data_IF_733690999143
#
_entry.id   IF_733690999143
#
_cell.length_a   1.000
_cell.length_b   1.000
_cell.length_c   1.000
_cell.angle_alpha   90.00
_cell.angle_beta   90.00
_cell.angle_gamma   90.00
#
_symmetry.space_group_name_H-M   'P 1'
#
loop_
_entity.id
_entity.type
_entity.pdbx_description
1 polymer ?
#
# COMPACT_ATOMS: atom_id res chain seq x y z
N UNK A 1 1.85 -15.16 -20.86
CA UNK A 1 0.67 -14.28 -20.74
C UNK A 1 0.97 -12.91 -21.49
N UNK A 2 0.21 -12.52 -22.41
CA UNK A 2 0.39 -11.33 -22.55
C UNK A 2 -0.32 -10.64 -21.14
N UNK A 3 0.57 -9.48 -20.88
CA UNK A 3 0.36 -8.10 -19.60
C UNK A 3 -1.29 -7.84 -19.81
N UNK A 4 -1.55 -7.87 -18.75
CA UNK A 4 -2.94 -6.63 -18.54
C UNK A 4 -2.60 -5.26 -18.85
N UNK A 5 -3.19 -5.43 -20.37
CA UNK A 5 -3.25 -3.40 -21.44
C UNK A 5 -3.57 -2.70 -19.73
N UNK A 6 -2.84 -1.56 -19.57
CA UNK A 6 -2.78 -0.46 -19.06
C UNK A 6 -4.50 -0.01 -19.50
N UNK A 7 -5.33 0.31 -18.64
CA UNK A 7 -7.02 1.06 -18.92
C UNK A 7 -6.63 2.43 -19.29
N UNK A 8 -7.15 2.87 -20.46
CA UNK A 8 -6.72 3.91 -21.30
C UNK A 8 -7.39 5.61 -20.35
N UNK A 9 -8.09 5.01 -19.05
CA UNK A 9 -8.64 5.89 -18.33
C UNK A 9 -7.18 6.07 -17.16
N UNK A 10 -6.74 6.92 -16.14
CA UNK A 10 -5.59 6.98 -15.20
C UNK A 10 -6.92 6.40 -14.29
N UNK A 11 -6.76 5.58 -13.42
CA UNK A 11 -7.52 5.77 -11.87
C UNK A 11 -7.45 6.64 -11.32
N UNK A 12 -8.48 7.96 -11.42
CA UNK A 12 -8.83 8.69 -10.82
C UNK A 12 -8.05 9.31 -9.23
N UNK A 13 -8.93 8.19 -8.74
CA UNK A 13 -9.13 7.48 -7.46
C UNK A 13 -7.47 7.49 -6.46
N UNK A 14 -6.83 6.40 -7.40
CA UNK A 14 -5.54 6.17 -7.11
C UNK A 14 -4.50 7.07 -7.37
N UNK A 15 -4.87 7.82 -8.76
CA UNK A 15 -3.85 8.97 -8.66
C UNK A 15 -3.77 10.08 -7.36
N UNK A 16 -4.85 10.55 -7.29
CA UNK A 16 -5.74 11.68 -6.29
C UNK A 16 -4.81 11.20 -4.83
N UNK A 17 -5.39 9.68 -4.46
CA UNK A 17 -4.35 9.10 -3.25
C UNK A 17 -2.52 9.20 -3.48
N UNK A 18 -2.07 8.97 -4.28
CA UNK A 18 -0.78 8.81 -4.81
C UNK A 18 -0.18 10.36 -4.34
N UNK A 19 -0.67 11.16 -5.04
CA UNK A 19 -0.20 12.93 -5.45
C UNK A 19 -0.30 13.60 -3.75
N UNK A 20 -1.14 12.91 -2.84
CA UNK A 20 -1.48 13.54 -1.94
C UNK A 20 -0.67 12.54 -0.71
N UNK A 21 0.67 12.63 -0.74
CA UNK A 21 1.67 11.24 0.04
C UNK A 21 2.68 12.87 0.19
N UNK A 22 2.97 12.45 1.17
CA UNK A 22 4.05 13.20 2.03
C UNK A 22 5.42 12.70 1.46
N UNK A 23 6.66 13.31 1.81
CA UNK A 23 7.71 12.52 1.60
C UNK A 23 8.35 12.61 2.96
N UNK A 24 9.04 11.17 3.19
CA UNK A 24 9.63 11.13 4.47
C UNK A 24 11.05 9.97 4.21
N UNK A 25 12.10 10.40 4.37
CA UNK A 25 13.52 9.37 4.24
C UNK A 25 13.21 8.63 4.92
N UNK A 26 13.93 7.05 4.58
CA UNK A 26 13.70 6.27 5.55
C UNK A 26 14.68 5.49 5.12
N UNK A 27 15.65 4.74 5.94
CA UNK A 27 17.17 4.03 6.10
C UNK A 27 16.29 2.44 5.97
N UNK A 28 15.81 1.89 6.67
CA UNK A 28 15.30 0.18 6.60
C UNK A 28 13.40 0.44 6.22
N UNK A 29 13.30 -0.50 5.23
CA UNK A 29 11.43 -0.31 5.43
C UNK A 29 10.67 -0.30 6.79
N UNK A 30 11.62 -1.02 7.97
CA UNK A 30 11.40 -1.01 9.44
C UNK A 30 11.00 0.31 10.21
N UNK A 31 11.29 1.55 9.27
CA UNK A 31 11.76 2.65 10.29
C UNK A 31 11.24 3.48 9.84
N UNK A 32 10.23 3.32 8.19
CA UNK A 32 8.06 4.07 7.91
C UNK A 32 7.59 2.88 8.41
N UNK A 33 6.92 2.90 9.06
CA UNK A 33 5.65 2.08 10.01
C UNK A 33 4.55 2.07 9.31
N UNK A 34 3.84 1.49 8.95
CA UNK A 34 2.46 1.50 8.69
C UNK A 34 1.45 2.62 8.02
N UNK A 35 1.06 3.66 9.10
CA UNK A 35 0.54 4.64 8.35
C UNK A 35 1.53 5.48 7.97
N UNK A 36 2.78 5.28 8.09
CA UNK A 36 3.54 6.49 6.90
C UNK A 36 3.75 5.75 5.83
N UNK A 37 3.44 4.82 5.45
CA UNK A 37 3.11 3.84 4.20
C UNK A 37 2.23 4.31 3.53
N UNK A 38 1.18 4.60 4.15
CA UNK A 38 -0.54 5.00 3.60
C UNK A 38 -0.57 6.36 3.08
N UNK A 39 0.38 7.40 4.37
CA UNK A 39 0.63 8.50 3.82
C UNK A 39 2.02 9.49 3.66
N UNK A 40 2.52 8.45 3.48
CA UNK A 40 4.16 8.92 2.70
C UNK A 40 4.82 8.05 1.74
N UNK A 41 5.43 8.47 1.10
CA UNK A 41 6.29 7.93 -0.03
C UNK A 41 7.79 7.56 0.71
N UNK A 42 7.98 6.51 0.54
CA UNK A 42 9.37 6.50 1.13
C UNK A 42 9.91 5.15 0.46
N UNK A 43 11.37 5.34 0.05
CA UNK A 43 11.62 3.87 -0.37
C UNK A 43 13.47 4.25 0.60
N UNK A 44 13.10 2.89 1.26
CA UNK A 44 14.22 2.45 2.39
C UNK A 44 16.12 2.62 1.46
N UNK A 45 16.51 3.19 2.39
CA UNK A 45 18.28 3.66 1.81
C UNK A 45 18.11 5.33 1.00
N UNK A 46 17.34 5.40 0.85
CA UNK A 46 17.14 7.10 0.09
C UNK A 46 16.89 8.15 1.01
N UNK A 47 18.27 8.68 1.41
CA UNK A 47 17.66 9.54 2.31
C UNK A 47 17.98 10.55 1.90
N UNK A 48 18.31 10.87 0.22
CA UNK A 48 18.27 11.87 -0.73
C UNK A 48 16.77 12.16 -0.97
N UNK A 49 16.31 13.20 -0.20
CA UNK A 49 15.29 14.20 -0.06
C UNK A 49 14.79 14.62 -1.64
N UNK A 50 15.75 15.28 -2.10
CA UNK A 50 15.67 15.45 -4.13
C UNK A 50 15.82 13.76 -4.93
N UNK A 51 16.17 12.94 -4.62
CA UNK A 51 16.29 11.79 -4.85
C UNK A 51 14.90 10.97 -5.01
N UNK A 52 14.56 11.54 -3.78
CA UNK A 52 13.02 10.85 -3.14
C UNK A 52 11.59 11.35 -4.01
N UNK A 53 12.09 12.86 -4.13
CA UNK A 53 11.02 13.89 -5.10
C UNK A 53 11.03 13.55 -6.16
N UNK A 54 12.21 13.01 -7.17
CA UNK A 54 12.01 12.94 -8.49
C UNK A 54 11.58 11.01 -8.62
N UNK A 55 12.16 10.38 -7.73
CA UNK A 55 11.69 8.98 -7.68
C UNK A 55 9.94 8.67 -7.68
N UNK A 56 9.38 9.55 -6.74
CA UNK A 56 8.07 9.90 -6.17
C UNK A 56 7.25 10.12 -7.71
N UNK A 57 8.01 11.18 -8.41
CA UNK A 57 7.48 12.24 -9.47
C UNK A 57 7.02 10.92 -10.96
N UNK A 58 8.18 10.08 -11.09
CA UNK A 58 8.02 8.97 -12.18
C UNK A 58 7.48 8.18 -11.90
N UNK A 59 6.51 7.57 -10.38
CA UNK A 59 5.46 6.61 -10.13
C UNK A 59 4.21 7.06 -10.39
N UNK A 60 4.50 8.26 -9.75
CA UNK A 60 2.95 9.34 -9.85
C UNK A 60 3.10 9.37 -11.61
N UNK A 61 3.73 9.79 -12.87
CA UNK A 61 3.81 9.57 -13.74
C UNK A 61 3.44 8.72 -14.12
N UNK A 62 3.79 7.09 -13.82
CA UNK A 62 3.53 5.72 -14.24
C UNK A 62 2.07 5.15 -14.08
N UNK A 63 1.45 5.84 -12.94
CA UNK A 63 0.07 5.91 -12.40
C UNK A 63 -0.73 6.68 -13.67
N UNK A 64 -0.41 7.65 -13.33
CA UNK A 64 -1.54 9.00 -14.28
C UNK A 64 -1.38 8.02 -15.97
N UNK A 65 -0.40 7.93 -16.24
CA UNK A 65 0.21 7.11 -17.71
C UNK A 65 -0.41 6.10 -18.05
N UNK A 66 -0.71 5.16 -17.16
CA UNK A 66 -0.26 3.86 -16.86
C UNK A 66 -0.01 2.86 -17.53
N UNK A 67 1.98 3.52 -17.11
CA UNK A 67 2.87 2.93 -17.73
C UNK A 67 3.35 1.58 -17.44
N UNK A 68 3.81 0.95 -18.00
CA UNK A 68 3.84 -0.91 -18.11
C UNK A 68 5.32 -0.80 -16.96
N UNK A 69 5.56 -1.43 -16.12
CA UNK A 69 7.17 -1.96 -15.65
C UNK A 69 8.03 -1.87 -16.28
N UNK A 70 8.15 -2.11 -17.39
CA UNK A 70 9.49 -2.27 -18.35
C UNK A 70 9.72 -0.20 -19.23
N UNK A 71 8.80 0.14 -19.15
CA UNK A 71 8.76 1.78 -19.55
C UNK A 71 8.95 2.39 -17.70
N UNK A 72 8.81 2.37 -16.81
CA UNK A 72 9.01 2.95 -15.52
C UNK A 72 10.21 2.56 -15.48
N UNK A 73 10.78 1.46 -15.37
CA UNK A 73 12.26 0.86 -15.53
C UNK A 73 13.25 1.56 -16.00
N UNK A 74 12.85 1.52 -17.72
CA UNK A 74 13.39 2.25 -18.07
C UNK A 74 14.06 4.13 -18.09
N UNK A 75 12.92 4.50 -16.80
CA UNK A 75 12.71 5.55 -16.78
C UNK A 75 13.47 5.90 -15.44
N UNK A 76 13.54 5.09 -14.64
CA UNK A 76 14.08 5.38 -13.59
C UNK A 76 15.47 5.04 -13.34
N UNK A 77 15.81 3.87 -13.83
CA UNK A 77 17.47 3.20 -13.98
C UNK A 77 18.02 4.34 -14.01
N UNK A 78 18.20 4.89 -15.22
CA UNK A 78 19.53 6.19 -15.23
C UNK A 78 19.09 7.23 -13.95
N UNK A 79 18.05 7.52 -13.75
CA UNK A 79 18.09 9.04 -12.74
C UNK A 79 18.67 7.88 -11.31
N UNK A 80 18.81 6.64 -11.01
CA UNK A 80 19.34 6.11 -9.86
C UNK A 80 20.84 5.95 -10.25
N UNK A 81 20.96 5.59 -11.54
CA UNK A 81 22.47 5.70 -11.39
C UNK A 81 23.03 6.92 -11.71
N UNK A 82 22.38 7.83 -12.21
CA UNK A 82 23.24 9.13 -11.93
C UNK A 82 23.23 9.87 -10.43
N UNK A 83 22.40 9.63 -9.69
CA UNK A 83 22.65 9.62 -8.49
C UNK A 83 23.57 8.73 -7.42
N UNK A 84 23.78 7.79 -7.95
CA UNK A 84 25.22 6.75 -7.13
C UNK A 84 24.25 6.32 -6.28
N UNK A 85 22.90 5.86 -6.73
CA UNK A 85 21.91 4.86 -5.54
C UNK A 85 21.94 3.63 -7.00
N UNK A 86 22.88 3.24 -6.92
CA UNK A 86 22.71 2.20 -7.99
C UNK A 86 24.22 1.00 -7.68
N UNK A 87 23.47 -0.40 -7.67
CA UNK A 87 24.61 -1.20 -6.98
C UNK A 87 24.81 -1.62 -5.41
N UNK A 88 25.73 -1.81 -4.98
CA UNK A 88 26.52 -2.47 -3.46
C UNK A 88 27.26 -0.95 -3.52
N UNK A 89 26.62 -0.08 -2.13
CA UNK A 89 27.70 0.88 -1.93
C UNK A 89 28.01 0.54 0.31
N UNK A 90 28.43 1.33 0.42
CA UNK A 90 28.77 1.43 1.59
C UNK A 90 27.90 2.41 2.22
N UNK A 91 27.23 2.01 3.41
CA UNK A 91 26.70 3.15 4.11
C UNK A 91 26.51 2.91 5.42
N UNK A 92 26.33 3.98 6.46
CA UNK A 92 26.73 3.96 7.89
C UNK A 92 25.04 4.14 7.79
N UNK A 93 24.53 3.15 8.87
CA UNK A 93 23.10 3.15 9.58
C UNK A 93 23.37 4.06 10.63
N UNK A 94 21.99 5.02 10.21
CA UNK A 94 21.89 6.09 11.59
C UNK A 94 21.29 5.87 12.62
N UNK A 95 20.96 4.57 12.54
CA UNK A 95 20.58 3.93 13.96
C UNK A 95 21.64 3.43 14.72
N UNK A 96 22.24 2.56 14.19
CA UNK A 96 23.94 1.77 14.75
C UNK A 96 25.06 2.67 14.90
N UNK A 97 25.36 3.43 13.56
CA UNK A 97 26.73 3.47 13.48
C UNK A 97 27.79 2.80 12.51
N UNK A 98 27.23 1.79 12.37
CA UNK A 98 27.94 1.01 11.64
C UNK A 98 27.90 0.97 10.02
N UNK A 99 29.30 0.90 9.59
CA UNK A 99 29.23 0.92 7.45
C UNK A 99 28.73 -0.33 7.94
N UNK A 100 27.87 -0.22 6.60
CA UNK A 100 27.33 -1.90 5.96
C UNK A 100 27.03 -1.71 4.71
N UNK A 101 27.68 -3.11 4.21
CA UNK A 101 27.57 -3.18 2.49
C UNK A 101 25.87 -3.61 2.10
N UNK A 102 25.55 -2.48 1.53
CA UNK A 102 23.83 -2.24 1.47
C UNK A 102 23.90 -2.19 -0.32
N UNK A 103 22.76 -3.01 -0.54
CA UNK A 103 22.28 -3.16 -1.56
C UNK A 103 21.10 -1.67 -2.19
N UNK A 104 21.65 -1.19 -2.71
CA UNK A 104 20.43 0.49 -2.98
C UNK A 104 19.85 -0.08 -4.21
N UNK A 105 20.30 0.72 -5.01
CA UNK A 105 19.80 0.36 -6.52
C UNK A 105 20.09 -0.83 -7.25
N UNK A 106 18.84 -1.47 -7.33
CA UNK A 106 18.67 -3.27 -8.45
C UNK A 106 17.34 -2.99 -9.07
N UNK A 107 17.59 -3.83 -10.39
CA UNK A 107 16.33 -4.36 -10.90
C UNK A 107 15.43 -5.17 -9.89
N UNK A 108 15.37 -6.29 -9.51
CA UNK A 108 14.54 -6.50 -8.52
C UNK A 108 13.66 -5.28 -7.43
N UNK A 109 14.82 -4.33 -6.81
CA UNK A 109 14.80 -3.17 -6.25
C UNK A 109 13.62 -2.20 -7.09
N UNK A 110 13.59 -1.68 -8.45
CA UNK A 110 12.68 -1.46 -9.32
C UNK A 110 11.37 -1.59 -9.37
N UNK A 111 11.48 -3.38 -9.07
CA UNK A 111 10.21 -4.27 -9.55
C UNK A 111 9.44 -3.95 -8.33
N UNK A 112 10.01 -4.02 -7.24
CA UNK A 112 9.38 -3.78 -5.92
C UNK A 112 8.61 -2.45 -5.89
N UNK A 113 9.57 -1.47 -5.89
CA UNK A 113 9.00 0.04 -5.92
C UNK A 113 7.79 0.26 -6.67
N UNK A 114 8.07 -0.34 -7.99
CA UNK A 114 7.18 -0.01 -8.61
C UNK A 114 6.01 -0.60 -8.11
N UNK A 115 5.64 -2.13 -7.97
CA UNK A 115 4.59 -2.44 -8.27
C UNK A 115 4.19 -2.84 -6.42
N UNK A 116 4.56 -2.36 -5.66
CA UNK A 116 4.43 -2.27 -3.93
C UNK A 116 3.57 -1.12 -3.99
N UNK A 117 3.66 0.61 -4.55
CA UNK A 117 3.08 1.78 -4.82
C UNK A 117 1.82 1.51 -5.86
N UNK A 118 1.74 1.01 -6.65
CA UNK A 118 0.97 0.68 -8.35
C UNK A 118 0.03 -0.01 -7.36
N UNK A 119 0.25 -1.21 -6.23
CA UNK A 119 -1.12 -2.09 -5.45
C UNK A 119 -1.29 -0.71 -4.64
N UNK A 120 -0.50 -0.36 -3.85
CA UNK A 120 -1.54 0.34 -2.45
C UNK A 120 -2.39 1.34 -2.92
N UNK A 121 -1.50 1.76 -4.03
CA UNK A 121 -2.56 3.27 -4.82
C UNK A 121 -3.62 2.84 -5.01
N UNK A 122 -3.89 1.33 -6.24
CA UNK A 122 -5.05 0.91 -6.95
C UNK A 122 -5.98 0.67 -5.44
N UNK A 123 -5.37 -0.39 -4.83
CA UNK A 123 -6.50 -0.43 -3.60
C UNK A 123 -6.91 0.54 -2.83
N UNK A 124 -6.27 1.73 -2.63
CA UNK A 124 -6.77 3.35 -1.91
C UNK A 124 -8.02 3.62 -2.83
N UNK A 125 -7.37 3.67 -3.72
CA UNK A 125 -8.38 4.05 -4.85
C UNK A 125 -10.09 3.16 -4.73
N UNK A 126 -9.72 1.63 -5.15
CA UNK A 126 -10.53 0.77 -4.71
C UNK A 126 -11.72 1.32 -3.71
N UNK A 127 -11.06 1.04 -2.95
CA UNK A 127 -11.76 1.11 -1.11
C UNK A 127 -12.66 3.08 -1.35
N UNK A 128 -12.18 3.25 -1.94
CA UNK A 128 -13.07 5.06 -2.00
C UNK A 128 -14.08 4.97 -2.93
N UNK A 129 -13.92 3.77 -4.00
CA UNK A 129 -15.16 4.00 -5.01
C UNK A 129 -16.00 3.10 -3.89
N UNK A 130 -15.74 1.85 -3.47
CA UNK A 130 -16.02 0.59 -2.50
C UNK A 130 -17.07 1.62 -1.51
N UNK A 131 -16.58 2.50 -0.83
CA UNK A 131 -17.30 3.28 0.19
C UNK A 131 -18.01 4.18 -0.42
N UNK A 132 -17.95 4.80 -1.67
CA UNK A 132 -19.25 5.45 -2.65
C UNK A 132 -20.50 4.71 -3.13
N UNK A 133 -19.92 3.54 -3.45
CA UNK A 133 -20.89 2.35 -3.98
C UNK A 133 -21.74 1.62 -3.33
N UNK A 134 -21.63 1.52 -1.73
CA UNK A 134 -21.34 0.57 -0.61
C UNK A 134 -22.76 0.25 -0.51
N UNK A 135 -23.66 1.61 -0.71
CA UNK A 135 -25.65 1.33 -0.33
C UNK A 135 -26.25 0.48 -1.76
N UNK A 136 -25.43 0.40 -2.77
CA UNK A 136 -25.89 -0.52 -3.86
C UNK A 136 -24.86 -1.67 -3.50
N UNK A 137 -23.97 -2.10 -3.37
CA UNK A 137 -22.86 -2.73 -3.56
C UNK A 137 -22.70 -3.41 -2.00
N UNK A 138 -23.03 -3.67 -1.37
CA UNK A 138 -22.79 -3.67 0.40
C UNK A 138 -21.67 -4.83 0.37
N UNK A 139 -21.40 -5.59 0.23
CA UNK A 139 -20.95 -6.85 0.58
C UNK A 139 -19.30 -6.86 -1.06
N UNK A 140 -17.92 -7.28 0.01
CA UNK A 140 -17.18 -7.57 -0.88
C UNK A 140 -16.73 -9.21 -0.76
N UNK A 141 -16.42 -9.90 -1.79
CA UNK A 141 -15.34 -11.02 -2.12
C UNK A 141 -13.85 -10.83 -1.72
N UNK A 142 -13.52 -11.47 -1.38
CA UNK A 142 -11.81 -11.46 -1.16
C UNK A 142 -11.47 -12.57 -2.42
N UNK A 143 -10.44 -12.60 -3.34
CA UNK A 143 -10.32 -13.35 -4.22
C UNK A 143 -8.73 -13.04 -4.84
N UNK A 144 -8.41 -14.53 -4.78
CA UNK A 144 -6.93 -14.19 -5.38
C UNK A 144 -6.82 -14.12 -6.50
N UNK A 145 -5.29 -13.29 -6.98
CA UNK A 145 -4.51 -12.56 -8.19
C UNK A 145 -4.24 -13.38 -8.84
N UNK A 146 -3.49 -13.10 -9.91
CA UNK A 146 -2.62 -13.80 -11.12
C UNK A 146 -1.29 -14.58 -10.25
N UNK A 147 -1.03 -14.54 -8.83
CA UNK A 147 0.19 -14.93 -8.28
C UNK A 147 0.46 -16.84 -8.68
N UNK A 148 1.55 -16.89 -9.25
CA UNK A 148 1.82 -18.71 -9.24
C UNK A 148 1.46 -19.43 -8.02
N UNK A 149 1.71 -18.48 -6.65
CA UNK A 149 2.08 -19.16 -5.70
C UNK A 149 1.63 -18.38 -4.71
N UNK A 150 0.19 -19.19 -3.43
CA UNK A 150 -0.26 -18.29 -2.74
C UNK A 150 0.18 -18.71 -1.35
N UNK A 151 0.10 -17.42 -0.26
CA UNK A 151 0.10 -17.86 1.21
C UNK A 151 -1.06 -18.70 1.69
N UNK A 152 -0.84 -19.61 2.40
CA UNK A 152 -1.93 -20.56 2.66
C UNK A 152 -3.11 -20.07 3.46
N UNK A 153 -3.19 -19.15 4.08
CA UNK A 153 -4.39 -18.32 4.23
C UNK A 153 -4.92 -17.43 3.56
N UNK A 154 -4.05 -16.74 2.60
CA UNK A 154 -4.96 -16.32 1.71
C UNK A 154 -5.65 -17.14 0.53
N UNK A 155 -5.15 -18.66 0.67
CA UNK A 155 -6.07 -19.68 -0.12
C UNK A 155 -7.13 -19.81 0.67
N UNK A 156 -7.08 -19.71 1.68
CA UNK A 156 -8.39 -20.21 2.71
C UNK A 156 -9.31 -18.90 2.61
N UNK A 157 -8.93 -17.67 2.46
CA UNK A 157 -9.67 -15.96 2.34
C UNK A 157 -10.33 -16.16 0.97
N UNK A 158 -10.31 -16.96 0.14
CA UNK A 158 -10.48 -16.91 -1.38
C UNK A 158 -12.13 -17.38 -0.90
N UNK A 159 -13.29 -16.80 -1.45
CA UNK A 159 -14.77 -16.75 -1.21
C UNK A 159 -15.24 -15.75 -0.15
N UNK A 160 -14.20 -15.84 0.67
CA UNK A 160 -14.52 -14.30 2.34
C UNK A 160 -15.70 -13.62 1.58
N UNK A 161 -17.38 -13.59 1.85
CA UNK A 161 -17.62 -13.18 1.40
C UNK A 161 -18.17 -11.84 2.81
N UNK A 162 -18.19 -10.71 2.72
CA UNK A 162 -18.51 -9.78 4.13
C UNK A 162 -18.87 -8.48 3.70
N UNK A 163 -19.99 -7.70 4.61
CA UNK A 163 -20.43 -6.47 4.65
C UNK A 163 -18.98 -5.44 4.37
N UNK A 164 -19.59 -4.47 3.66
CA UNK A 164 -18.39 -3.69 3.24
C UNK A 164 -17.43 -3.20 4.46
N UNK A 165 -18.48 -2.69 5.54
CA UNK A 165 -18.48 -2.20 6.99
C UNK A 165 -17.75 -2.90 7.99
N UNK A 166 -17.73 -4.67 7.91
CA UNK A 166 -16.92 -5.85 8.83
C UNK A 166 -15.42 -5.17 9.18
N UNK A 167 -15.51 -5.75 10.54
CA UNK A 167 -13.80 -4.92 10.93
C UNK A 167 -12.87 -6.15 10.30
N UNK A 168 -12.95 -6.61 9.67
CA UNK A 168 -11.98 -7.89 9.09
C UNK A 168 -11.38 -6.54 7.62
N UNK A 169 -12.26 -6.09 6.96
CA UNK A 169 -11.24 -5.05 5.89
C UNK A 169 -10.16 -4.08 6.88
N UNK A 170 -10.57 -3.90 8.09
CA UNK A 170 -9.47 -2.86 8.63
C UNK A 170 -8.09 -3.58 8.14
N UNK A 171 -7.74 -4.70 8.43
CA UNK A 171 -6.41 -5.34 8.12
C UNK A 171 -6.38 -6.43 7.20
N UNK A 172 -7.08 -7.06 6.37
CA UNK A 172 -7.33 -7.87 5.60
C UNK A 172 -7.60 -7.50 4.32
N UNK A 173 -8.10 -6.35 3.55
CA UNK A 173 -7.84 -5.69 2.47
C UNK A 173 -6.69 -5.33 1.94
N UNK A 174 -6.70 -6.54 1.11
CA UNK A 174 -5.38 -6.67 -0.07
C UNK A 174 -4.59 -4.92 -0.49
N UNK A 175 -3.55 -5.02 -0.92
CA UNK A 175 -2.37 -6.07 -0.83
C UNK A 175 -1.97 -6.36 0.69
N UNK A 176 -2.12 -7.63 1.07
CA UNK A 176 -1.91 -8.43 2.44
C UNK A 176 -0.03 -8.77 2.81
N UNK A 177 0.38 -8.00 2.06
CA UNK A 177 2.13 -8.42 2.37
C UNK A 177 2.98 -8.21 1.27
N UNK A 178 4.15 -8.34 1.33
CA UNK A 178 5.21 -8.39 -0.14
C UNK A 178 4.87 -9.38 -1.25
N UNK A 179 4.46 -8.71 -2.55
CA UNK A 179 4.26 -9.78 -3.43
C UNK A 179 2.44 -9.82 -3.67
N UNK A 180 2.03 -9.68 -2.82
CA UNK A 180 0.83 -9.95 -2.73
C UNK A 180 -0.07 -9.53 -4.02
N UNK A 181 -1.07 -10.87 -4.77
CA UNK A 181 -1.76 -10.18 -5.89
C UNK A 181 -3.30 -10.43 -5.59
N UNK A 182 -3.43 -10.62 -4.07
CA UNK A 182 -5.36 -10.85 -3.66
C UNK A 182 -5.57 -9.61 -4.17
N UNK A 183 -6.95 -9.26 -4.20
CA UNK A 183 -8.08 -8.62 -4.59
C UNK A 183 -9.35 -8.75 -4.17
N UNK A 184 -9.87 -7.72 -4.10
CA UNK A 184 -11.63 -7.79 -3.35
C UNK A 184 -12.65 -7.29 -4.68
N UNK A 185 -13.94 -8.14 -4.52
CA UNK A 185 -15.00 -7.51 -5.98
C UNK A 185 -15.91 -7.35 -4.82
N UNK A 186 -16.55 -6.08 -5.18
CA UNK A 186 -18.05 -5.72 -4.91
C UNK A 186 -18.75 -6.36 -5.16
N UNK A 187 -20.21 -6.95 -4.63
CA UNK A 187 -20.98 -7.56 -4.98
C UNK A 187 -22.74 -6.80 -4.60
N UNK A 188 -23.66 -7.18 -5.05
CA UNK A 188 -24.95 -6.60 -4.82
C UNK A 188 -25.20 -7.47 -3.23
N UNK A 189 -26.43 -7.12 -3.14
CA UNK A 189 -27.37 -8.00 -2.21
C UNK A 189 -28.13 -8.80 -2.95
N UNK A 190 -28.42 -8.78 -4.12
CA UNK A 190 -29.05 -9.90 -5.05
C UNK A 190 -27.95 -11.18 -5.17
N UNK A 191 -26.44 -10.85 -5.45
CA UNK A 191 -25.44 -11.73 -6.04
C UNK A 191 -25.24 -11.95 -4.52
N UNK A 192 -25.09 -11.53 -3.76
CA UNK A 192 -24.58 -11.97 -2.16
C UNK A 192 -25.81 -13.36 -1.71
N UNK A 193 -27.28 -13.30 -2.44
CA UNK A 193 -28.19 -14.00 -2.33
C UNK A 193 -27.79 -15.31 -2.70
N UNK A 194 -27.16 -15.14 -3.84
CA UNK A 194 -27.49 -16.48 -4.86
C UNK A 194 -26.12 -17.33 -4.23
N UNK A 195 -25.21 -16.22 -4.06
CA UNK A 195 -23.76 -16.95 -3.63
C UNK A 195 -23.91 -18.00 -1.98
N UNK A 196 -24.47 -17.66 -0.76
CA UNK A 196 -25.05 -18.00 -0.32
C UNK A 196 -25.19 -19.62 -0.22
N UNK A 197 -24.84 -20.27 0.45
CA UNK A 197 -24.59 -21.69 0.40
C UNK A 197 -24.16 -22.65 -1.11
N UNK A 198 -23.39 -21.55 -1.81
CA UNK A 198 -22.72 -22.10 -3.01
C UNK A 198 -21.27 -22.33 -2.45
N UNK A 199 -20.82 -23.85 -2.65
CA UNK A 199 -19.35 -23.87 -2.37
C UNK A 199 -18.19 -23.02 -2.91
N UNK A 200 -17.53 -22.90 -1.71
CA UNK A 200 -16.34 -22.22 -1.85
C UNK A 200 -16.66 -20.63 -1.43
N UNK A 201 -17.54 -20.61 -0.86
CA UNK A 201 -18.01 -19.01 -0.21
C UNK A 201 -18.38 -19.12 1.16
N UNK A 202 -17.71 -18.23 1.64
CA UNK A 202 -17.72 -18.09 3.35
C UNK A 202 -18.84 -16.77 3.75
N UNK A 203 -19.55 -16.69 4.45
CA UNK A 203 -20.24 -15.51 4.46
C UNK A 203 -20.00 -14.98 6.26
N UNK A 204 -18.84 -15.60 6.99
CA UNK A 204 -18.41 -14.91 8.49
C UNK A 204 -17.05 -14.76 8.20
N UNK A 205 -16.19 -13.68 9.21
CA UNK A 205 -14.87 -13.20 9.25
C UNK A 205 -14.05 -14.72 9.93
N UNK A 206 -13.09 -15.69 9.46
CA UNK A 206 -12.71 -16.32 9.80
C UNK A 206 -11.39 -16.08 10.86
N UNK A 207 -11.48 -16.48 11.91
CA UNK A 207 -10.91 -16.79 13.56
C UNK A 207 -9.29 -17.15 13.49
N UNK A 208 -8.32 -16.75 12.27
CA UNK A 208 -7.24 -16.38 11.82
C UNK A 208 -6.32 -17.01 13.62
N UNK A 209 -6.92 -15.66 14.58
CA UNK A 209 -5.99 -15.47 15.13
C UNK A 209 -4.90 -14.55 14.78
N UNK A 210 -3.76 -14.25 15.84
CA UNK A 210 -2.70 -13.58 15.74
C UNK A 210 -1.45 -14.14 15.95
N UNK A 211 -0.14 -13.58 15.54
CA UNK A 211 1.13 -13.93 15.36
C UNK A 211 2.08 -12.62 16.00
N UNK A 212 2.67 -13.16 17.10
CA UNK A 212 3.79 -12.18 17.56
C UNK A 212 5.05 -11.72 16.83
N UNK A 213 5.20 -10.64 16.64
CA UNK A 213 6.62 -10.07 15.59
C UNK A 213 7.52 -9.28 15.88
N UNK A 214 8.64 -9.76 16.16
CA UNK A 214 9.35 -8.81 16.52
C UNK A 214 10.39 -7.69 15.54
N UNK A 215 10.26 -6.75 16.29
CA UNK A 215 11.20 -5.57 14.69
C UNK A 215 12.22 -6.13 15.70
N UNK A 216 13.24 -6.66 14.87
CA UNK A 216 14.69 -7.19 14.98
C UNK A 216 15.59 -5.52 14.92
N UNK A 217 14.74 -4.64 14.27
CA UNK A 217 15.73 -2.82 14.66
C UNK A 217 15.10 -2.48 15.12
N UNK A 218 14.30 -2.22 15.93
CA UNK A 218 13.99 -1.08 17.04
C UNK A 218 13.38 -2.38 18.17
N UNK A 219 13.82 -3.20 18.10
CA UNK A 219 12.74 -4.43 19.36
C UNK A 219 11.76 -4.45 19.79
N UNK A 220 10.91 -3.56 19.32
CA UNK A 220 9.82 -3.77 19.31
C UNK A 220 8.74 -5.35 19.29
N UNK A 221 7.83 -5.68 19.91
CA UNK A 221 6.96 -6.57 19.64
C UNK A 221 5.67 -6.20 19.32
N UNK A 222 4.66 -7.04 17.89
CA UNK A 222 3.68 -6.12 17.70
C UNK A 222 2.98 -7.71 17.79
N UNK A 223 1.94 -7.37 17.97
CA UNK A 223 1.02 -8.99 17.30
C UNK A 223 -0.04 -8.63 16.08
N UNK A 224 -0.08 -9.01 15.18
CA UNK A 224 -0.58 -9.49 13.95
C UNK A 224 -1.42 -10.30 13.70
N UNK A 225 -2.38 -9.96 12.59
CA UNK A 225 -3.48 -10.84 12.14
C UNK A 225 -2.50 -12.03 11.57
N UNK A 226 -2.78 -13.34 12.04
CA UNK A 226 -2.64 -14.62 11.08
C UNK A 226 -2.71 -14.54 9.40
N UNK A 227 -1.56 -14.92 8.84
CA UNK A 227 -1.86 -14.21 7.21
C UNK A 227 -1.10 -12.80 6.73
N UNK A 228 -1.13 -11.81 7.81
CA UNK A 228 -0.67 -10.94 7.10
C UNK A 228 0.46 -10.91 7.66
N UNK A 229 1.60 -9.99 6.48
CA UNK A 229 2.87 -9.12 6.74
C UNK A 229 3.03 -8.20 7.69
N UNK A 230 4.36 -7.97 8.28
CA UNK A 230 4.50 -6.76 9.17
C UNK A 230 4.07 -5.61 7.99
N UNK A 231 3.54 -4.71 8.67
CA UNK A 231 3.98 -3.32 7.72
C UNK A 231 2.48 -3.09 6.97
N UNK A 232 1.79 -4.39 6.86
CA UNK A 232 0.52 -4.60 5.95
C UNK A 232 -0.62 -4.78 6.27
N UNK A 233 -0.96 -4.51 7.19
CA UNK A 233 -1.94 -4.92 8.59
C UNK A 233 -3.09 -3.40 8.72
N UNK A 234 -2.97 -2.80 7.43
CA UNK A 234 -3.78 -1.87 7.77
C UNK A 234 -4.62 -1.95 6.10
N UNK A 235 -5.52 -1.29 5.78
CA UNK A 235 -6.76 -0.73 4.86
C UNK A 235 -5.88 0.35 4.45
N UNK A 236 -5.60 0.78 3.05
CA UNK A 236 -4.72 1.29 2.41
C UNK A 236 -6.07 2.60 2.16
N UNK A 237 -7.02 2.31 1.91
CA UNK A 237 -7.93 3.17 1.42
C UNK A 237 -8.48 4.25 2.97
N UNK A 238 -8.57 3.24 4.11
CA UNK A 238 -8.99 4.14 5.58
C UNK A 238 -7.97 4.81 6.40
N UNK A 239 -6.99 4.13 6.13
CA UNK A 239 -5.64 4.88 6.92
C UNK A 239 -5.82 6.30 5.96
N UNK A 240 -5.43 6.03 4.68
CA UNK A 240 -5.41 7.72 3.86
C UNK A 240 -7.01 8.71 4.56
N UNK A 241 -7.72 8.27 4.64
CA UNK A 241 -9.01 8.93 5.20
C UNK A 241 -8.62 9.58 6.33
N UNK A 242 -8.50 8.39 7.12
CA UNK A 242 -7.99 8.63 8.30
C UNK A 242 -6.86 10.16 8.49
N UNK A 243 -6.00 10.13 7.79
CA UNK A 243 -4.54 11.07 7.67
C UNK A 243 -5.14 12.50 6.98
N UNK A 244 -6.22 12.60 5.49
CA UNK A 244 -6.85 13.42 5.31
C UNK A 244 -8.05 14.19 6.47
N UNK A 245 -8.65 13.62 7.05
CA UNK A 245 -9.28 14.69 7.83
C UNK A 245 -7.92 14.87 9.79
N UNK A 246 -7.02 14.07 9.95
CA UNK A 246 -6.10 14.93 10.60
C UNK A 246 -5.23 15.78 10.10
N UNK A 247 -5.24 15.85 8.96
CA UNK A 247 -4.26 16.90 8.19
C UNK A 247 -5.42 18.02 8.35
N UNK A 248 -6.71 17.59 7.95
CA UNK A 248 -7.86 19.13 7.77
C UNK A 248 -8.01 19.70 9.43
N UNK A 249 -7.90 18.63 10.08
CA UNK A 249 -8.19 19.31 11.58
C UNK A 249 -6.93 20.06 11.99
N UNK A 250 -5.84 19.74 11.72
CA UNK A 250 -5.32 20.67 12.25
C UNK A 250 -4.78 22.28 11.19
N UNK A 251 -5.31 21.95 10.12
CA UNK A 251 -4.81 23.34 9.08
C UNK A 251 -6.72 24.18 9.66
N UNK A 252 -7.84 23.45 10.49
CA UNK A 252 -8.75 24.30 10.71
C UNK A 252 -7.73 24.94 11.96
N UNK A 253 -7.08 23.72 12.67
CA UNK A 253 -6.88 24.02 14.12
C UNK A 253 -5.62 25.80 14.19
N UNK A 254 -4.72 25.33 12.82
CA UNK A 254 -3.57 26.64 12.71
C UNK A 254 -4.36 28.12 12.17
N UNK A 255 -5.63 27.41 11.24
CA UNK A 255 -6.51 28.76 11.01
C UNK A 255 -7.06 29.23 12.08
N UNK A 256 -7.84 28.99 13.01
CA UNK A 256 -8.28 29.05 14.14
C UNK A 256 -7.34 30.18 14.69
N UNK A 257 -5.93 29.50 15.06
CA UNK A 257 -5.00 29.96 15.80
C UNK A 257 -4.61 31.35 15.20
N UNK A 258 -4.52 31.52 13.94
CA UNK A 258 -3.60 32.63 13.32
C UNK A 258 -4.82 34.04 13.17
N UNK A 259 -6.25 33.29 13.10
CA UNK A 259 -7.53 34.62 13.00
C UNK A 259 -7.44 34.53 14.65
N UNK A 260 -7.31 34.27 15.58
CA UNK A 260 -7.40 34.69 16.86
C UNK A 260 -6.44 34.94 17.29
N UNK A 261 -5.04 35.51 16.45
CA UNK A 261 -4.21 36.77 17.02
C UNK A 261 -4.28 37.88 17.23
N UNK A 262 -4.06 38.62 18.04
CA UNK A 262 -4.43 40.31 18.18
C UNK A 262 -3.42 40.67 17.75
N UNK A 263 -4.16 41.49 16.05
CA UNK A 263 -3.46 42.43 15.59
C UNK A 263 -1.90 43.34 16.53
#
# INVERSE_FOLDING_TARGET
MPEPKASAFPPKEALDWFKKKGLQPGFDYRDVWKEEHANAFTVAKMLNADLLVEVRALVEQALAEGQTYQQFAAAIKPLLVKSGWWGIQQMDDPATGETQQVQLGSEGRIKTIYRTNMRTARAAGQWQRIERTKRAMPYLVYQLGPAREHRALHVSWNGITLPVDDPWWQTHMPPNGWGCRCWVRQISKFEYAKLEGTQGYQFAAPSDGTKEWMNKRTGEVEVLPSGIEPGWNYNPGKARQQALKADLAAKEQTLRQTLSAPL
#
